data_IF_465106125121
#
_entry.id   IF_465106125121
#
_cell.length_a   1.000
_cell.length_b   1.000
_cell.length_c   1.000
_cell.angle_alpha   90.00
_cell.angle_beta   90.00
_cell.angle_gamma   90.00
#
_symmetry.space_group_name_H-M   'P 1'
#
loop_
_entity.id
_entity.type
_entity.pdbx_description
1 polymer ?
#
# COMPACT_ATOMS: atom_id res chain seq x y z
N UNK A 1 -11.72 -17.75 25.87
CA UNK A 1 -11.72 -17.65 23.91
C UNK A 1 -11.65 -16.03 23.70
N UNK A 2 -10.93 -15.45 23.37
CA UNK A 2 -10.55 -14.05 22.61
C UNK A 2 -11.57 -14.10 21.98
N UNK A 3 -12.88 -13.10 21.70
CA UNK A 3 -13.79 -12.99 20.65
C UNK A 3 -12.87 -12.26 19.80
N UNK A 4 -12.72 -13.03 18.32
CA UNK A 4 -12.40 -12.61 17.26
C UNK A 4 -13.18 -11.83 16.24
N UNK A 5 -12.88 -10.26 16.75
CA UNK A 5 -14.15 -9.60 16.29
C UNK A 5 -13.57 -9.23 14.37
N UNK A 6 -14.02 -9.90 13.44
CA UNK A 6 -13.67 -9.46 12.68
C UNK A 6 -15.29 -8.56 11.76
N UNK A 7 -14.95 -7.56 11.49
CA UNK A 7 -16.15 -6.55 10.51
C UNK A 7 -15.78 -7.31 9.19
N UNK A 8 -17.01 -7.42 8.84
CA UNK A 8 -16.75 -7.89 7.58
C UNK A 8 -17.00 -6.77 6.52
N UNK A 9 -17.28 -5.25 6.72
CA UNK A 9 -17.39 -4.01 6.17
C UNK A 9 -17.04 -2.49 6.53
N UNK A 10 -15.42 -3.23 6.48
CA UNK A 10 -14.84 -2.07 6.67
C UNK A 10 -14.56 -0.64 6.10
N UNK A 11 -15.25 -0.82 4.78
CA UNK A 11 -15.99 -0.09 3.58
C UNK A 11 -17.04 0.94 4.29
N UNK A 12 -17.91 0.75 4.71
CA UNK A 12 -18.99 1.18 5.60
C UNK A 12 -18.35 2.24 6.77
N UNK A 13 -17.50 1.49 7.46
CA UNK A 13 -16.98 2.86 8.17
C UNK A 13 -15.95 3.74 7.35
N UNK A 14 -15.59 3.27 6.62
CA UNK A 14 -14.73 4.51 5.43
C UNK A 14 -15.76 5.55 5.00
N UNK A 15 -16.97 5.33 4.59
CA UNK A 15 -17.83 6.46 4.32
C UNK A 15 -18.27 7.47 5.35
N UNK A 16 -17.95 6.82 6.63
CA UNK A 16 -18.52 7.87 8.08
C UNK A 16 -17.22 8.65 8.34
N UNK A 17 -16.11 8.08 7.90
CA UNK A 17 -15.31 9.05 8.42
C UNK A 17 -14.38 8.67 10.10
N UNK A 18 -14.61 7.42 10.32
CA UNK A 18 -14.21 6.85 11.37
C UNK A 18 -12.99 6.86 11.26
N UNK A 19 -12.33 7.26 12.41
CA UNK A 19 -10.71 7.36 12.29
C UNK A 19 -10.46 6.68 13.78
N UNK A 20 -11.50 6.07 14.04
CA UNK A 20 -10.99 4.99 16.10
C UNK A 20 -12.10 4.08 15.93
N UNK A 21 -11.80 2.74 16.47
CA UNK A 21 -12.82 1.94 16.48
C UNK A 21 -12.68 1.46 18.06
N UNK A 22 -14.05 1.91 18.73
CA UNK A 22 -14.65 1.66 20.05
C UNK A 22 -13.94 0.45 20.39
N UNK A 23 -13.66 -0.53 21.34
CA UNK A 23 -13.52 -1.93 22.25
C UNK A 23 -13.77 -1.84 23.41
N UNK A 24 -14.80 -2.38 23.59
CA UNK A 24 -15.24 -2.62 25.06
C UNK A 24 -15.08 -4.07 25.82
N UNK A 25 -14.35 -4.19 26.41
CA UNK A 25 -14.45 -5.49 27.41
C UNK A 25 -15.22 -4.56 28.80
N UNK A 26 -16.20 -6.10 29.07
CA UNK A 26 -16.87 -5.63 30.20
C UNK A 26 -16.68 -7.28 30.95
N UNK A 27 -16.13 -6.78 32.24
CA UNK A 27 -16.14 -7.62 33.29
C UNK A 27 -17.13 -7.75 34.20
N UNK A 28 -17.79 -9.06 34.81
CA UNK A 28 -18.81 -9.44 35.99
C UNK A 28 -18.34 -10.29 36.63
N UNK A 29 -18.30 -9.92 38.03
CA UNK A 29 -17.62 -11.01 38.96
C UNK A 29 -19.37 -11.78 39.26
N UNK A 30 -19.75 -12.85 40.19
CA UNK A 30 -20.46 -13.74 40.92
C UNK A 30 -21.39 -12.91 41.28
N UNK A 31 -20.88 -11.83 41.67
CA UNK A 31 -21.95 -10.95 42.69
C UNK A 31 -22.82 -10.05 41.72
N UNK A 32 -22.61 -10.44 40.62
CA UNK A 32 -23.56 -9.11 39.37
C UNK A 32 -22.58 -7.63 39.69
N UNK A 33 -21.45 -7.24 40.48
CA UNK A 33 -20.76 -6.69 40.11
C UNK A 33 -19.94 -6.30 38.86
N UNK A 34 -20.04 -5.23 38.02
CA UNK A 34 -19.91 -5.11 36.94
C UNK A 34 -18.15 -3.74 36.48
N UNK A 35 -17.87 -3.86 35.83
CA UNK A 35 -16.44 -3.10 35.51
C UNK A 35 -16.06 -3.29 33.56
N UNK A 36 -15.81 -2.10 33.35
CA UNK A 36 -15.98 -2.00 32.00
C UNK A 36 -14.33 -1.40 31.06
N UNK A 37 -13.23 -1.69 30.54
CA UNK A 37 -12.55 -1.01 29.97
C UNK A 37 -12.86 -0.83 28.65
N UNK A 38 -12.51 0.46 28.08
CA UNK A 38 -12.93 1.18 26.66
C UNK A 38 -11.33 1.44 26.22
N UNK A 39 -11.53 0.47 24.86
CA UNK A 39 -9.80 1.10 24.01
C UNK A 39 -10.03 1.66 22.61
N UNK A 40 -9.49 3.10 22.30
CA UNK A 40 -10.02 3.20 20.51
C UNK A 40 -8.92 2.70 20.14
N UNK A 41 -9.06 2.03 18.88
CA UNK A 41 -8.09 1.11 18.18
C UNK A 41 -8.08 2.50 17.07
N UNK A 42 -7.07 3.20 16.56
CA UNK A 42 -7.11 4.14 15.39
C UNK A 42 -7.03 3.27 14.13
N UNK A 43 -8.53 3.51 13.38
CA UNK A 43 -7.92 3.57 11.93
C UNK A 43 -6.71 4.18 10.70
N UNK A 44 -6.03 3.84 10.69
CA UNK A 44 -4.76 4.44 9.65
C UNK A 44 -4.81 3.67 8.17
N UNK A 45 -5.18 4.45 7.18
CA UNK A 45 -4.69 4.39 6.24
C UNK A 45 -3.51 3.76 5.77
N UNK A 46 -3.04 3.05 5.36
CA UNK A 46 -1.52 2.56 4.65
C UNK A 46 -0.89 3.44 4.23
N UNK A 47 0.02 4.29 4.75
CA UNK A 47 0.79 5.53 3.68
C UNK A 47 1.62 4.91 2.55
N UNK A 48 1.15 4.49 1.30
CA UNK A 48 1.71 4.51 0.22
C UNK A 48 2.69 5.06 -0.31
N UNK A 49 4.18 4.70 -0.73
CA UNK A 49 5.24 5.79 -0.50
C UNK A 49 5.73 5.43 -2.37
N UNK A 50 5.43 5.92 -3.56
CA UNK A 50 6.16 5.46 -4.54
C UNK A 50 7.66 6.48 -4.84
N UNK A 51 8.68 6.36 -4.94
CA UNK A 51 10.01 6.75 -5.46
C UNK A 51 9.68 7.74 -6.47
N UNK A 52 10.61 8.70 -6.62
CA UNK A 52 10.80 9.73 -7.96
C UNK A 52 12.09 9.32 -8.56
N UNK A 53 12.51 8.32 -8.17
CA UNK A 53 13.98 8.24 -8.68
C UNK A 53 14.43 6.48 -8.23
N UNK A 54 14.85 5.80 -9.53
CA UNK A 54 15.15 4.09 -9.31
C UNK A 54 16.64 3.98 -10.55
N UNK A 55 17.45 3.35 -10.10
CA UNK A 55 18.44 3.72 -11.05
C UNK A 55 18.82 2.29 -11.23
N UNK A 56 18.73 1.69 -12.61
CA UNK A 56 18.47 0.60 -12.82
C UNK A 56 20.03 -0.37 -13.64
N UNK A 57 20.86 0.38 -12.91
CA UNK A 57 22.52 0.01 -13.34
C UNK A 57 23.02 -0.95 -12.77
N UNK A 58 22.34 -2.23 -12.24
CA UNK A 58 22.68 -3.32 -11.39
C UNK A 58 23.89 -3.02 -10.49
N UNK A 59 24.23 -2.01 -9.72
CA UNK A 59 25.06 -2.15 -8.92
C UNK A 59 24.17 -2.84 -6.85
N UNK A 60 22.82 -3.03 -7.35
CA UNK A 60 22.40 -4.03 -6.27
C UNK A 60 21.61 -2.39 -5.32
N UNK A 61 21.62 -1.51 -5.87
CA UNK A 61 21.06 0.08 -5.36
C UNK A 61 19.65 0.71 -5.75
N UNK A 62 18.55 0.64 -5.44
CA UNK A 62 17.64 0.82 -6.50
C UNK A 62 17.45 0.43 -7.38
N UNK A 63 17.84 -0.58 -7.88
CA UNK A 63 17.69 -1.23 -9.26
C UNK A 63 16.59 -1.46 -10.10
N UNK A 64 15.60 -1.36 -9.36
CA UNK A 64 14.15 -1.84 -9.17
C UNK A 64 13.30 -0.87 -8.54
N UNK A 65 11.68 -0.53 -9.46
CA UNK A 65 11.19 0.37 -9.05
C UNK A 65 10.06 -0.25 -7.68
N UNK A 66 10.27 0.00 -6.35
CA UNK A 66 9.83 -0.76 -5.21
C UNK A 66 9.08 0.89 -4.30
N UNK A 67 7.96 0.47 -4.29
CA UNK A 67 6.81 0.98 -3.83
C UNK A 67 7.09 0.15 -2.84
N UNK A 68 6.74 1.33 -1.53
CA UNK A 68 6.33 1.21 -0.13
C UNK A 68 5.29 1.09 0.74
N UNK A 69 4.64 0.32 1.90
CA UNK A 69 3.68 0.40 2.31
C UNK A 69 3.87 0.48 3.73
N UNK A 70 3.52 1.69 4.47
CA UNK A 70 4.10 2.10 5.42
C UNK A 70 5.49 2.03 6.05
N UNK A 71 6.32 2.39 5.09
CA UNK A 71 7.95 2.41 5.19
C UNK A 71 8.06 0.95 4.90
N UNK A 72 7.67 -0.32 4.72
CA UNK A 72 7.97 -1.73 4.26
C UNK A 72 7.66 -1.69 2.92
N UNK A 73 8.56 -2.79 2.52
CA UNK A 73 8.40 -3.58 1.01
C UNK A 73 7.80 -4.70 1.41
N UNK A 74 7.85 -5.28 0.12
CA UNK A 74 7.51 -7.07 -0.17
C UNK A 74 8.37 -7.85 0.97
N UNK A 75 9.55 -7.60 0.66
CA UNK A 75 10.44 -8.10 1.36
C UNK A 75 10.53 -8.49 2.87
N UNK A 76 10.29 -7.22 3.32
CA UNK A 76 10.47 -6.92 4.12
C UNK A 76 9.38 -7.66 5.63
N UNK A 77 7.64 -7.47 4.93
CA UNK A 77 6.80 -7.53 4.97
C UNK A 77 6.10 -8.94 3.79
N UNK A 78 5.00 -9.69 4.17
CA UNK A 78 3.85 -9.72 3.15
C UNK A 78 2.98 -8.68 3.23
N UNK A 79 3.68 -7.88 3.83
CA UNK A 79 2.34 -6.62 4.29
C UNK A 79 1.91 -6.11 3.14
N UNK A 80 2.26 -5.97 2.19
CA UNK A 80 1.64 -5.42 1.14
C UNK A 80 0.39 -6.12 0.75
N UNK A 81 0.04 -7.54 0.60
CA UNK A 81 -0.99 -8.01 0.85
C UNK A 81 -1.69 -8.18 2.35
N UNK A 82 -1.51 -7.65 3.34
CA UNK A 82 -2.02 -7.29 4.38
C UNK A 82 -2.87 -5.67 4.09
N UNK A 83 -2.71 -5.24 3.60
CA UNK A 83 -2.90 -3.95 2.96
C UNK A 83 -3.88 -3.72 1.85
N UNK A 84 -3.82 -4.52 0.78
CA UNK A 84 -3.89 -4.74 -0.91
C UNK A 84 -4.01 -6.00 -1.28
N UNK A 85 -5.01 -6.36 -1.83
CA UNK A 85 -5.09 -7.48 -2.22
C UNK A 85 -3.77 -7.67 -3.69
N UNK A 86 -3.78 -6.58 -4.61
CA UNK A 86 -3.17 -6.38 -5.87
C UNK A 86 -2.81 -4.93 -5.78
N UNK A 87 -1.68 -4.57 -6.69
CA UNK A 87 -1.27 -3.42 -7.23
C UNK A 87 -1.00 -3.64 -8.70
N UNK A 88 -1.74 -2.01 -9.22
CA UNK A 88 -1.86 -2.03 -10.60
C UNK A 88 -1.10 -0.80 -11.31
N UNK A 89 0.36 -1.08 -12.41
CA UNK A 89 1.15 -0.06 -12.31
C UNK A 89 0.86 0.10 -13.87
N UNK A 90 0.96 1.40 -14.76
CA UNK A 90 1.01 1.37 -15.65
C UNK A 90 2.04 2.88 -16.01
N UNK A 91 3.55 2.75 -16.67
CA UNK A 91 4.23 3.60 -16.78
C UNK A 91 3.77 4.11 -18.42
N UNK A 92 4.08 5.34 -18.96
CA UNK A 92 3.91 5.95 -20.06
C UNK A 92 5.08 6.86 -19.87
N UNK A 93 5.40 7.50 -21.37
CA UNK A 93 5.97 8.62 -21.63
C UNK A 93 5.56 10.00 -21.61
N UNK A 94 5.99 10.73 -22.07
CA UNK A 94 5.45 12.21 -22.00
C UNK A 94 4.60 12.79 -23.25
N UNK A 95 4.39 12.10 -23.89
CA UNK A 95 3.43 11.66 -25.15
C UNK A 95 1.76 11.13 -24.65
N UNK A 96 2.01 10.31 -23.23
CA UNK A 96 1.21 9.32 -22.67
C UNK A 96 1.05 7.64 -23.47
N UNK A 97 2.65 7.65 -23.80
CA UNK A 97 2.47 6.07 -24.81
C UNK A 97 2.64 5.39 -23.87
N UNK A 98 1.90 4.31 -23.13
CA UNK A 98 2.24 3.31 -22.31
C UNK A 98 3.38 2.45 -22.69
N UNK A 99 4.14 2.26 -21.57
CA UNK A 99 5.61 1.36 -22.19
C UNK A 99 5.65 0.39 -21.19
N UNK A 100 4.99 0.20 -20.22
CA UNK A 100 4.95 -1.04 -19.10
C UNK A 100 3.55 -1.33 -18.61
N UNK A 101 3.24 -1.71 -18.30
CA UNK A 101 1.76 -2.14 -17.64
C UNK A 101 2.12 -3.80 -16.92
N UNK A 102 1.69 -3.51 -15.78
CA UNK A 102 1.51 -4.83 -14.85
C UNK A 102 0.09 -4.69 -13.97
N UNK A 103 -0.71 -5.54 -13.87
CA UNK A 103 -1.94 -6.14 -13.05
C UNK A 103 -1.88 -6.46 -11.57
N UNK A 104 -0.50 -7.25 -11.50
CA UNK A 104 -0.33 -7.63 -10.67
C UNK A 104 1.75 -7.25 -9.79
N UNK A 105 2.10 -6.03 -9.62
CA UNK A 105 3.11 -5.44 -9.46
C UNK A 105 3.62 -5.90 -8.00
N UNK A 106 4.60 -6.18 -8.36
CA UNK A 106 5.36 -7.18 -7.05
C UNK A 106 6.92 -6.22 -7.02
N UNK A 107 7.16 -5.06 -6.77
CA UNK A 107 7.86 -4.63 -6.96
C UNK A 107 9.49 -4.97 -7.73
N UNK A 108 9.36 -5.34 -9.12
CA UNK A 108 10.43 -6.51 -9.80
C UNK A 108 10.88 -5.53 -11.31
N UNK A 109 10.47 -4.56 -11.86
CA UNK A 109 10.14 -3.81 -13.21
C UNK A 109 12.01 -3.02 -12.77
N UNK A 110 12.52 -3.40 -13.71
CA UNK A 110 14.38 -2.85 -13.72
C UNK A 110 14.18 -1.39 -14.28
N UNK A 111 13.07 -1.08 -15.11
CA UNK A 111 12.78 0.40 -16.23
C UNK A 111 12.92 -0.75 -17.59
N UNK A 112 12.68 -1.88 -17.69
CA UNK A 112 13.15 -2.42 -18.92
C UNK A 112 13.55 -1.52 -20.16
N UNK A 113 14.87 -1.12 -19.87
CA UNK A 113 15.96 -0.75 -21.00
C UNK A 113 15.58 0.55 -21.25
N UNK A 114 14.34 1.35 -21.04
CA UNK A 114 13.95 2.73 -21.06
C UNK A 114 15.05 3.21 -20.96
N UNK A 115 15.23 4.59 -21.64
CA UNK A 115 16.51 5.33 -21.75
C UNK A 115 16.37 6.19 -20.67
N UNK A 116 17.04 6.90 -20.29
CA UNK A 116 17.28 7.72 -18.69
C UNK A 116 16.42 9.19 -19.08
N UNK A 117 15.78 9.62 -18.03
CA UNK A 117 14.19 10.67 -18.25
C UNK A 117 13.49 10.59 -17.67
N UNK A 118 12.66 11.01 -17.60
CA UNK A 118 11.47 11.48 -16.88
C UNK A 118 10.11 10.62 -17.71
N UNK A 119 9.63 10.03 -17.24
CA UNK A 119 8.36 8.88 -17.09
C UNK A 119 7.37 9.28 -16.15
N UNK A 120 6.17 8.77 -16.91
CA UNK A 120 4.97 9.36 -15.75
C UNK A 120 4.05 7.96 -15.06
N UNK A 121 3.97 7.70 -14.43
CA UNK A 121 3.01 6.23 -13.66
C UNK A 121 1.65 6.83 -13.28
N UNK A 122 0.88 5.81 -13.52
CA UNK A 122 -0.72 5.67 -12.68
C UNK A 122 -0.24 3.82 -11.79
N UNK A 123 -0.47 4.49 -10.54
CA UNK A 123 -0.07 3.09 -9.56
C UNK A 123 -1.99 3.01 -9.36
N UNK A 124 -2.68 2.09 -9.28
CA UNK A 124 -3.43 1.55 -8.76
C UNK A 124 -3.00 0.66 -7.14
N UNK A 125 -3.81 0.68 -6.14
CA UNK A 125 -3.76 -0.15 -5.07
C UNK A 125 -4.84 -0.54 -4.87
N UNK A 126 -5.35 -2.11 -4.95
CA UNK A 126 -6.73 -2.53 -4.46
C UNK A 126 -6.19 -3.25 -3.44
N UNK A 127 -7.47 -3.31 -2.65
CA UNK A 127 -7.33 -3.69 -0.88
C UNK A 127 -8.75 -3.77 -1.12
N UNK A 128 -9.20 -4.66 0.37
CA UNK A 128 -10.17 -4.49 1.09
C UNK A 128 -11.39 -3.38 1.74
N UNK A 129 -10.25 -1.75 1.63
CA UNK A 129 -11.10 -0.70 1.71
C UNK A 129 -11.37 0.13 0.64
N UNK A 130 -11.11 -0.48 -0.87
CA UNK A 130 -11.64 0.17 -2.06
C UNK A 130 -9.77 0.25 -2.86
N UNK A 131 -10.03 0.69 -4.04
CA UNK A 131 -9.48 1.46 -5.15
C UNK A 131 -8.72 2.90 -4.49
N UNK A 132 -7.55 2.82 -4.25
CA UNK A 132 -6.31 4.26 -4.34
C UNK A 132 -5.86 3.99 -5.66
N UNK A 133 -5.94 5.33 -6.56
CA UNK A 133 -5.08 5.72 -7.39
C UNK A 133 -3.66 6.90 -6.68
N UNK A 134 -2.56 6.55 -7.33
CA UNK A 134 -1.56 7.34 -7.03
C UNK A 134 -1.18 7.82 -8.70
N UNK A 135 -0.72 9.18 -8.73
CA UNK A 135 0.04 9.36 -10.08
C UNK A 135 1.14 10.64 -9.74
N UNK A 136 2.28 10.20 -10.65
CA UNK A 136 2.91 11.03 -10.38
C UNK A 136 4.26 11.17 -11.66
N UNK A 137 5.62 11.60 -11.38
CA UNK A 137 6.36 11.12 -12.34
C UNK A 137 7.88 10.10 -12.07
N UNK A 138 8.56 9.55 -12.34
CA UNK A 138 9.33 8.86 -12.18
C UNK A 138 10.97 8.99 -13.32
N UNK A 139 12.03 9.45 -12.60
CA UNK A 139 14.08 9.28 -13.02
C UNK A 139 14.06 8.20 -13.14
N UNK A 140 14.05 7.70 -14.37
CA UNK A 140 15.13 6.74 -14.47
C UNK A 140 16.57 7.47 -15.01
N UNK A 141 17.62 6.77 -14.32
CA UNK A 141 18.63 6.98 -14.99
C UNK A 141 19.51 6.16 -14.09
N UNK A 142 20.99 5.98 -15.40
CA UNK A 142 21.98 5.06 -15.58
C UNK A 142 21.57 3.85 -16.13
N UNK A 143 20.88 4.01 -16.61
CA UNK A 143 19.97 3.16 -17.94
C UNK A 143 21.27 2.26 -18.66
N UNK A 144 21.78 1.00 -18.43
CA UNK A 144 22.55 0.43 -19.19
C UNK A 144 21.73 0.11 -20.40
N UNK A 145 21.75 1.46 -21.52
CA UNK A 145 21.47 0.73 -22.73
C UNK A 145 22.45 -0.29 -23.71
#
# INVERSE_FOLDING_TARGET
>A
KNPLHTFTSAWEFFQQQIEEYRVRLYAINNDNCDTAVVKFIPLQRPKVEVPNVFTPNADGINDVLIIKVDGKTETDQPSLLRYYERMELVIMNRWGRKLYESKDYRNDWDGGKLADGTYFYVLKCIGRFGEEVYKGSIAIMGSKN
#
